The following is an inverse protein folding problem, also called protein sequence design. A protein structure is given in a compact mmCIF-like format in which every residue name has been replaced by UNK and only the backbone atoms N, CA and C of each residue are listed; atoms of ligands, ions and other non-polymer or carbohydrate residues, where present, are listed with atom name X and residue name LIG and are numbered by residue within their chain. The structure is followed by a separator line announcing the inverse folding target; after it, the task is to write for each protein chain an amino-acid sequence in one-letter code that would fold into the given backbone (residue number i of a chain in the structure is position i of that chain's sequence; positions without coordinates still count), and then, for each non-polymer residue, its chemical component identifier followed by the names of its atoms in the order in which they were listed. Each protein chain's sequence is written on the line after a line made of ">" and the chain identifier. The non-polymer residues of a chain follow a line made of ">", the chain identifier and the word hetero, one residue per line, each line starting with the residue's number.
data_IF_947149206987
#
_entry.id   IF_947149206987
#
_cell.length_a   1.000
_cell.length_b   1.000
_cell.length_c   1.000
_cell.angle_alpha   90.00
_cell.angle_beta   90.00
_cell.angle_gamma   90.00
#
_symmetry.space_group_name_H-M   'P 1'
#
loop_
_entity.id
_entity.type
_entity.pdbx_description
1 polymer ?
#
# COMPACT_ATOMS: atom_id res chain seq x y z
N UNK A 1 -23.18 -17.25 -6.19
CA UNK A 1 -23.08 -16.04 -4.91
C UNK A 1 -23.34 -15.11 -6.14
N UNK A 2 -24.61 -14.66 -5.93
CA UNK A 2 -25.28 -13.72 -6.72
C UNK A 2 -25.69 -11.87 -6.91
N UNK A 3 -25.19 -11.07 -7.23
CA UNK A 3 -25.00 -10.27 -6.51
C UNK A 3 -25.68 -9.19 -7.52
N UNK A 4 -27.22 -9.14 -6.87
CA UNK A 4 -28.72 -8.32 -6.86
C UNK A 4 -27.97 -6.69 -7.78
N UNK A 5 -28.55 -6.41 -8.35
CA UNK A 5 -29.02 -4.98 -9.04
C UNK A 5 -29.29 -4.43 -8.15
N UNK A 6 -29.27 -3.25 -8.30
CA UNK A 6 -29.53 -1.82 -7.62
C UNK A 6 -29.87 -0.78 -8.40
N UNK A 7 -30.57 -1.08 -9.05
CA UNK A 7 -31.18 0.50 -9.85
C UNK A 7 -32.00 1.19 -8.61
N UNK A 8 -31.48 2.19 -8.80
CA UNK A 8 -31.71 3.87 -8.01
C UNK A 8 -32.66 4.08 -9.07
N UNK A 9 -34.13 4.37 -9.62
CA UNK A 9 -35.15 5.08 -10.16
C UNK A 9 -35.98 6.06 -9.54
N UNK A 10 -35.41 7.46 -9.38
CA UNK A 10 -35.41 8.34 -8.34
C UNK A 10 -36.30 9.43 -9.13
N UNK A 11 -36.57 9.39 -10.50
CA UNK A 11 -37.05 10.49 -11.09
C UNK A 11 -38.90 10.41 -11.70
N UNK A 12 -39.50 10.00 -10.87
CA UNK A 12 -40.75 10.09 -11.64
C UNK A 12 -41.93 10.84 -9.96
N UNK A 13 -42.29 12.09 -9.71
CA UNK A 13 -43.69 12.65 -9.55
C UNK A 13 -43.27 14.61 -9.20
N UNK A 14 -43.58 14.72 -10.61
CA UNK A 14 -44.44 16.49 -10.37
C UNK A 14 -44.49 16.79 -11.73
N UNK A 15 -45.62 16.00 -11.87
CA UNK A 15 -47.27 16.13 -12.80
C UNK A 15 -48.00 16.95 -12.04
N UNK A 16 -48.88 18.12 -12.64
CA UNK A 16 -49.83 18.68 -12.20
C UNK A 16 -49.97 19.42 -11.16
N UNK A 17 -50.07 20.40 -10.85
CA UNK A 17 -51.06 21.70 -10.65
C UNK A 17 -50.87 23.11 -11.33
N UNK A 18 -51.38 23.13 -13.16
CA UNK A 18 -51.26 24.48 -13.67
C UNK A 18 -52.44 25.49 -12.46
N UNK A 19 -51.96 26.04 -11.90
CA UNK A 19 -52.89 27.81 -11.35
C UNK A 19 -51.77 27.98 -12.19
N UNK A 20 -53.49 29.04 -13.12
CA UNK A 20 -53.28 30.33 -14.01
C UNK A 20 -53.19 31.60 -12.89
N UNK A 21 -52.14 32.18 -12.89
CA UNK A 21 -51.36 33.49 -12.19
C UNK A 21 -52.25 34.63 -13.02
N UNK A 22 -53.15 35.55 -12.39
CA UNK A 22 -53.31 36.83 -13.00
C UNK A 22 -52.38 37.84 -13.41
N UNK A 23 -52.63 38.36 -14.57
CA UNK A 23 -51.41 39.72 -15.16
C UNK A 23 -50.88 40.11 -13.93
N UNK A 24 -49.59 40.20 -13.81
CA UNK A 24 -48.52 41.46 -13.37
C UNK A 24 -48.48 42.98 -14.38
N UNK A 25 -48.21 43.68 -13.73
CA UNK A 25 -48.26 45.42 -14.14
C UNK A 25 -46.57 44.87 -14.36
N UNK A 26 -46.62 46.19 -16.03
CA UNK A 26 -45.14 45.92 -16.31
C UNK A 26 -43.95 46.49 -15.21
N UNK A 27 -42.95 45.30 -15.04
CA UNK A 27 -41.86 45.93 -14.33
C UNK A 27 -40.96 46.72 -14.96
N UNK A 28 -40.61 47.84 -14.14
CA UNK A 28 -39.90 48.95 -14.52
C UNK A 28 -38.46 48.00 -14.50
N UNK A 29 -37.91 48.09 -15.29
CA UNK A 29 -36.23 47.30 -15.15
C UNK A 29 -35.50 47.88 -14.86
N UNK A 30 -35.00 47.75 -14.10
CA UNK A 30 -33.57 48.42 -13.54
C UNK A 30 -32.74 48.36 -14.22
N UNK A 31 -31.77 49.10 -14.61
CA UNK A 31 -31.01 48.93 -15.31
C UNK A 31 -29.70 48.31 -14.76
N UNK A 32 -28.77 47.07 -14.89
CA UNK A 32 -28.45 46.24 -14.41
C UNK A 32 -26.92 46.40 -14.15
N UNK A 33 -26.00 46.36 -12.94
CA UNK A 33 -25.29 46.03 -13.32
C UNK A 33 -24.81 45.08 -11.57
N UNK A 34 -25.19 43.46 -11.94
CA UNK A 34 -25.42 42.50 -11.01
C UNK A 34 -24.37 41.36 -11.31
N UNK A 35 -24.22 41.50 -12.36
CA UNK A 35 -23.58 39.59 -12.98
C UNK A 35 -22.07 39.67 -12.50
N UNK A 36 -21.58 41.05 -12.75
CA UNK A 36 -20.20 40.51 -12.00
C UNK A 36 -19.79 40.43 -10.74
N UNK A 37 -20.93 40.66 -9.67
CA UNK A 37 -20.42 40.24 -8.30
C UNK A 37 -20.33 39.18 -7.76
N UNK A 38 -21.43 38.31 -8.71
CA UNK A 38 -21.81 36.65 -8.44
C UNK A 38 -20.84 35.98 -8.99
N UNK A 39 -19.78 36.26 -10.61
CA UNK A 39 -18.68 36.10 -10.62
C UNK A 39 -17.64 35.58 -10.17
N UNK A 40 -17.41 36.89 -9.50
CA UNK A 40 -16.19 37.22 -8.67
C UNK A 40 -16.09 36.00 -7.26
N UNK A 41 -17.31 35.79 -6.88
CA UNK A 41 -17.73 34.80 -5.75
C UNK A 41 -17.39 33.57 -6.11
N UNK A 42 -18.17 33.08 -6.98
CA UNK A 42 -17.73 31.53 -8.07
C UNK A 42 -16.44 31.28 -8.38
N UNK A 43 -15.82 32.53 -8.89
CA UNK A 43 -14.24 32.32 -9.32
C UNK A 43 -13.50 32.06 -8.03
N UNK A 44 -13.67 32.75 -6.72
CA UNK A 44 -13.38 32.86 -5.48
C UNK A 44 -13.17 31.24 -4.83
N UNK A 45 -14.44 30.62 -4.88
CA UNK A 45 -14.69 29.60 -4.34
C UNK A 45 -14.26 28.25 -5.21
N UNK A 46 -14.20 28.21 -6.86
CA UNK A 46 -13.37 27.56 -7.33
C UNK A 46 -12.02 27.32 -6.73
N UNK A 47 -11.43 28.35 -7.07
CA UNK A 47 -9.49 29.10 -6.62
C UNK A 47 -9.61 28.10 -5.49
N UNK A 48 -10.21 28.21 -4.50
CA UNK A 48 -10.18 28.17 -2.54
C UNK A 48 -9.81 26.25 -2.82
N UNK A 49 -10.96 25.90 -3.49
CA UNK A 49 -11.42 24.20 -3.42
C UNK A 49 -9.72 23.55 -4.31
N UNK A 50 -9.67 24.28 -5.55
CA UNK A 50 -8.23 23.83 -6.15
C UNK A 50 -7.09 23.70 -5.08
N UNK A 51 -6.72 24.82 -4.61
CA UNK A 51 -6.04 25.05 -3.48
C UNK A 51 -6.04 23.67 -2.07
N UNK A 52 -7.06 23.62 -1.61
CA UNK A 52 -7.48 22.60 -0.67
C UNK A 52 -7.46 21.48 -1.25
N UNK A 53 -7.92 20.73 -2.55
CA UNK A 53 -7.82 19.23 -2.94
C UNK A 53 -5.85 19.39 -3.67
N UNK A 54 -5.60 20.33 -3.91
CA UNK A 54 -3.35 20.68 -3.89
C UNK A 54 -3.24 19.79 -2.73
N UNK A 55 -3.55 20.66 -1.80
CA UNK A 55 -2.50 20.58 -0.42
C UNK A 55 -2.95 19.36 0.17
N UNK A 56 -4.53 18.32 0.01
CA UNK A 56 -4.51 17.20 0.48
C UNK A 56 -4.01 16.49 -0.08
N UNK A 57 -3.46 16.50 -1.68
CA UNK A 57 -3.14 15.61 -2.43
C UNK A 57 -1.09 15.83 -1.81
N UNK A 58 -0.88 17.13 -1.30
CA UNK A 58 0.37 17.15 -0.89
C UNK A 58 0.88 16.33 0.76
N UNK A 59 -0.55 16.50 1.31
CA UNK A 59 -0.48 15.78 2.43
C UNK A 59 -0.47 14.28 2.73
N UNK A 60 -1.00 13.91 1.55
CA UNK A 60 -1.25 12.34 1.47
C UNK A 60 -0.15 12.00 0.77
N UNK A 61 0.69 13.07 0.23
CA UNK A 61 2.28 12.30 -0.47
C UNK A 61 3.21 12.17 0.51
N UNK A 62 3.19 13.27 1.41
CA UNK A 62 4.44 13.41 2.50
C UNK A 62 4.06 12.62 3.62
N UNK A 63 2.82 12.06 3.75
CA UNK A 63 2.33 10.69 4.75
C UNK A 63 2.96 9.41 4.22
N UNK A 64 2.72 9.56 3.23
CA UNK A 64 3.33 8.41 2.40
C UNK A 64 4.91 8.20 2.21
N UNK A 65 5.65 9.55 1.39
CA UNK A 65 6.50 9.66 1.67
C UNK A 65 7.72 9.00 2.82
N UNK A 66 6.84 9.71 4.16
CA UNK A 66 7.55 9.36 5.22
C UNK A 66 7.27 7.67 6.06
N UNK A 67 6.18 7.33 5.69
CA UNK A 67 5.92 6.02 5.87
C UNK A 67 6.78 4.71 5.14
N UNK A 68 7.24 5.45 3.59
CA UNK A 68 7.89 4.64 2.75
C UNK A 68 9.52 4.76 3.66
N UNK A 69 9.73 5.74 3.88
CA UNK A 69 11.27 6.04 4.24
C UNK A 69 11.42 5.44 5.94
N UNK A 70 10.22 4.98 6.30
CA UNK A 70 10.19 4.26 7.68
C UNK A 70 10.38 2.90 7.82
N UNK A 71 9.46 2.80 6.83
CA UNK A 71 9.60 0.74 6.57
C UNK A 71 10.86 0.82 5.54
N UNK A 72 11.65 1.85 4.93
CA UNK A 72 12.89 1.03 3.97
C UNK A 72 13.77 1.41 4.94
N UNK A 73 14.17 2.36 5.94
CA UNK A 73 14.69 2.54 6.88
C UNK A 73 14.73 0.57 7.86
N UNK A 74 13.72 -0.36 8.11
CA UNK A 74 13.30 -1.32 8.93
C UNK A 74 14.14 -2.48 8.28
N UNK A 75 13.40 -2.35 6.93
CA UNK A 75 14.03 -3.39 5.61
C UNK A 75 15.74 -3.23 5.72
N UNK A 76 15.99 -2.05 5.67
CA UNK A 76 17.66 -2.24 5.71
C UNK A 76 18.24 -2.68 7.29
N UNK A 77 17.79 -2.56 8.43
CA UNK A 77 18.04 -2.93 9.67
C UNK A 77 17.95 -4.55 9.31
N UNK A 78 17.43 -5.06 9.26
CA UNK A 78 16.81 -6.50 8.97
C UNK A 78 17.70 -7.09 8.24
N UNK A 79 18.24 -6.23 7.08
CA UNK A 79 19.07 -6.96 5.86
C UNK A 79 20.45 -6.63 6.50
N UNK A 80 20.68 -5.46 7.78
CA UNK A 80 21.82 -5.67 8.15
C UNK A 80 22.21 -6.78 9.33
N UNK A 81 21.25 -7.09 9.71
CA UNK A 81 20.88 -8.08 10.82
C UNK A 81 21.82 -9.71 10.41
N UNK A 82 20.90 -9.55 9.37
CA UNK A 82 21.25 -11.07 8.41
C UNK A 82 22.48 -11.44 8.00
N UNK A 83 22.51 -10.15 7.22
CA UNK A 83 24.05 -10.29 7.10
C UNK A 83 25.36 -10.06 7.81
N UNK A 84 24.86 -9.48 8.91
CA UNK A 84 25.91 -9.85 10.47
C UNK A 84 25.40 -11.20 10.57
N UNK A 85 24.39 -11.73 10.85
CA UNK A 85 24.01 -13.15 11.46
C UNK A 85 25.33 -14.41 10.56
N UNK A 86 25.08 -14.06 9.19
CA UNK A 86 25.47 -14.60 8.53
C UNK A 86 27.14 -14.96 8.30
N UNK A 87 27.61 -13.77 8.26
CA UNK A 87 28.71 -13.62 8.36
C UNK A 87 29.37 -14.45 10.28
N UNK A 88 29.06 -13.91 11.20
CA UNK A 88 29.13 -14.75 12.50
C UNK A 88 28.52 -16.16 12.52
N UNK A 89 27.96 -16.68 11.57
CA UNK A 89 27.68 -17.85 11.63
C UNK A 89 28.55 -18.53 11.53
N UNK A 90 29.49 -18.14 9.93
CA UNK A 90 30.66 -18.37 8.96
C UNK A 90 31.54 -18.87 9.77
N UNK A 91 31.85 -17.86 11.03
CA UNK A 91 32.73 -17.70 11.97
C UNK A 91 32.72 -18.72 13.05
N UNK A 92 31.95 -18.82 13.89
CA UNK A 92 31.35 -19.98 14.58
C UNK A 92 31.66 -20.95 14.27
N UNK A 93 30.95 -21.39 12.91
CA UNK A 93 31.17 -22.56 12.37
C UNK A 93 32.88 -22.93 12.25
N UNK A 94 33.85 -22.45 11.88
CA UNK A 94 35.13 -23.15 11.59
C UNK A 94 36.06 -23.02 13.24
N UNK A 95 35.36 -22.42 14.43
CA UNK A 95 35.65 -22.78 15.71
C UNK A 95 35.36 -23.79 16.30
N UNK A 96 34.15 -23.95 16.03
CA UNK A 96 32.46 -25.34 16.72
C UNK A 96 33.68 -26.85 16.16
N UNK A 97 34.75 -26.71 15.41
CA UNK A 97 34.83 -28.47 15.15
C UNK A 97 35.79 -28.77 16.57
N UNK A 98 36.87 -27.63 16.55
CA UNK A 98 37.96 -27.78 17.81
C UNK A 98 37.19 -27.93 19.06
N UNK A 99 35.74 -27.25 19.31
CA UNK A 99 35.58 -27.65 21.29
C UNK A 99 34.61 -28.84 20.96
N UNK A 100 34.06 -29.31 19.84
CA UNK A 100 33.47 -30.52 19.97
C UNK A 100 34.35 -31.89 20.34
N UNK A 101 35.71 -31.53 20.33
CA UNK A 101 36.67 -32.57 20.60
C UNK A 101 36.95 -32.53 22.03
N UNK A 102 36.37 -32.09 23.32
CA UNK A 102 36.60 -31.70 24.34
C UNK A 102 35.73 -32.37 25.25
N UNK A 103 35.70 -33.11 26.83
CA UNK A 103 34.72 -33.85 27.54
C UNK A 103 33.72 -32.66 28.19
N UNK A 104 34.47 -31.75 28.12
CA UNK A 104 33.63 -30.49 28.73
C UNK A 104 33.09 -29.90 27.37
N UNK A 105 32.80 -30.10 26.22
CA UNK A 105 32.00 -29.63 25.53
C UNK A 105 30.67 -29.59 25.64
N UNK A 106 29.95 -31.18 26.19
CA UNK A 106 28.59 -31.78 26.36
C UNK A 106 27.60 -30.64 26.48
N UNK A 107 27.69 -29.64 27.71
CA UNK A 107 26.70 -29.14 28.01
C UNK A 107 26.68 -27.68 27.22
N UNK A 108 27.76 -27.60 26.60
CA UNK A 108 28.14 -25.94 25.57
C UNK A 108 27.35 -26.36 24.07
N UNK A 109 27.71 -27.79 23.70
CA UNK A 109 27.20 -28.00 22.61
C UNK A 109 25.45 -28.43 22.70
N UNK A 110 25.12 -28.55 23.70
CA UNK A 110 23.50 -28.81 24.05
C UNK A 110 22.75 -27.35 24.05
N UNK A 111 23.61 -26.08 24.61
CA UNK A 111 23.55 -24.93 24.53
C UNK A 111 22.90 -24.35 23.49
N UNK A 112 24.24 -24.48 22.62
CA UNK A 112 24.17 -24.11 21.51
C UNK A 112 23.13 -24.41 19.90
N UNK A 113 23.10 -25.93 20.45
CA UNK A 113 21.61 -26.28 19.19
C UNK A 113 20.42 -25.62 19.68
N UNK A 114 20.03 -25.45 20.99
CA UNK A 114 19.27 -24.80 21.43
C UNK A 114 18.78 -23.11 20.91
N UNK A 115 20.15 -23.08 21.18
CA UNK A 115 20.46 -21.44 20.25
C UNK A 115 19.97 -21.60 18.86
N UNK A 116 20.98 -22.14 17.63
CA UNK A 116 20.62 -22.27 16.60
C UNK A 116 19.36 -22.80 15.97
N UNK A 117 18.46 -23.57 17.19
CA UNK A 117 17.11 -23.87 16.79
C UNK A 117 16.32 -22.65 17.35
N UNK A 118 16.56 -21.82 18.05
CA UNK A 118 15.81 -20.45 18.17
C UNK A 118 15.56 -19.42 17.05
N UNK A 119 17.86 -19.36 16.75
CA UNK A 119 18.18 -18.56 15.65
C UNK A 119 17.38 -18.83 14.39
N UNK A 120 17.52 -20.37 13.86
CA UNK A 120 16.63 -20.75 12.65
C UNK A 120 14.78 -20.63 13.14
N UNK A 121 14.09 -20.41 13.72
CA UNK A 121 12.72 -20.31 13.77
C UNK A 121 12.78 -18.61 13.41
N UNK A 122 13.66 -17.77 13.90
CA UNK A 122 13.26 -16.49 13.87
C UNK A 122 13.66 -16.08 12.61
N UNK A 123 14.90 -16.80 11.87
CA UNK A 123 15.06 -16.39 10.15
C UNK A 123 14.38 -16.38 9.72
N UNK A 124 13.03 -17.67 10.41
CA UNK A 124 12.15 -17.82 8.58
C UNK A 124 10.80 -16.94 8.94
N UNK A 125 10.81 -16.85 10.20
CA UNK A 125 9.56 -15.49 10.83
C UNK A 125 10.34 -14.31 10.08
N UNK A 126 11.33 -13.90 10.20
CA UNK A 126 12.08 -12.58 9.79
C UNK A 126 12.22 -12.66 8.58
N UNK A 127 12.28 -13.17 7.68
CA UNK A 127 12.39 -13.21 6.06
C UNK A 127 10.90 -12.96 5.57
N UNK A 128 9.92 -13.82 6.44
CA UNK A 128 8.45 -13.23 5.82
C UNK A 128 8.53 -12.26 6.25
N UNK A 129 8.10 -11.37 7.36
CA UNK A 129 8.10 -9.98 8.08
C UNK A 129 8.92 -8.79 7.01
N UNK A 130 9.93 -9.28 6.60
CA UNK A 130 10.91 -8.63 5.99
C UNK A 130 10.30 -8.04 4.40
N UNK A 131 10.18 -9.43 4.16
CA UNK A 131 9.24 -9.12 2.60
C UNK A 131 8.38 -8.35 2.57
N UNK A 132 7.19 -8.63 3.93
CA UNK A 132 5.58 -8.00 3.88
C UNK A 132 6.00 -6.78 4.10
N UNK A 133 6.79 -6.36 4.89
CA UNK A 133 7.48 -4.69 4.86
C UNK A 133 8.22 -3.95 3.97
N UNK A 134 8.78 -4.73 2.95
CA UNK A 134 9.47 -4.49 1.64
C UNK A 134 8.08 -4.43 0.85
N UNK A 135 7.54 -5.14 0.46
CA UNK A 135 6.06 -4.76 -0.40
C UNK A 135 5.10 -3.43 0.29
N UNK A 136 5.34 -3.38 1.45
CA UNK A 136 4.34 -2.17 2.02
C UNK A 136 5.04 -1.11 1.68
N UNK A 137 6.33 -0.78 2.02
CA UNK A 137 7.03 0.14 1.24
C UNK A 137 7.14 0.59 -0.10
N UNK A 138 7.21 -0.71 -0.76
CA UNK A 138 6.74 -0.46 -2.47
C UNK A 138 5.61 -0.25 -2.86
N UNK A 139 4.27 -0.13 -2.16
CA UNK A 139 3.40 0.64 -2.40
C UNK A 139 3.31 1.77 -2.05
N UNK A 140 3.92 2.66 -1.07
CA UNK A 140 3.96 3.94 -0.25
C UNK A 140 4.62 4.77 -1.64
N UNK A 141 5.52 3.74 -2.21
CA UNK A 141 6.39 4.51 -2.97
C UNK A 141 5.81 4.54 -4.14
N UNK A 142 4.94 4.09 -4.53
CA UNK A 142 3.96 3.46 -5.99
C UNK A 142 3.04 4.92 -6.18
N UNK A 143 2.23 4.90 -4.64
CA UNK A 143 1.12 5.86 -4.61
C UNK A 143 2.24 7.22 -4.29
N UNK A 144 3.10 7.68 -3.42
CA UNK A 144 3.67 8.50 -3.97
C UNK A 144 4.25 9.37 -5.00
N UNK A 145 4.83 8.39 -6.09
CA UNK A 145 5.37 8.68 -7.54
C UNK A 145 3.80 8.82 -8.04
N UNK A 146 3.26 8.60 -7.96
CA UNK A 146 1.64 8.93 -8.88
C UNK A 146 1.39 10.13 -8.59
N UNK A 147 1.16 10.35 -6.96
CA UNK A 147 0.69 11.40 -6.57
C UNK A 147 1.91 12.52 -6.78
N UNK A 148 2.66 12.15 -6.92
CA UNK A 148 3.61 13.71 -7.68
C UNK A 148 3.45 13.74 -9.07
N UNK A 149 3.09 12.82 -9.69
CA UNK A 149 2.79 13.07 -10.68
C UNK A 149 1.34 13.91 -11.26
N UNK A 150 0.54 13.14 -10.78
CA UNK A 150 -0.55 13.69 -10.39
C UNK A 150 -0.95 15.09 -10.32
N UNK A 151 0.04 15.45 -9.26
CA UNK A 151 0.23 16.94 -8.68
C UNK A 151 1.07 18.16 -9.23
N UNK A 152 1.55 17.36 -10.33
CA UNK A 152 2.37 18.29 -11.31
C UNK A 152 1.54 18.40 -12.25
N UNK A 153 0.15 17.44 -12.87
CA UNK A 153 -0.46 17.85 -13.72
C UNK A 153 -1.39 18.88 -13.32
N UNK A 154 -2.05 18.99 -11.86
CA UNK A 154 -3.15 19.59 -10.86
C UNK A 154 -2.47 20.85 -11.32
N UNK A 155 -1.31 20.81 -10.78
CA UNK A 155 -0.51 22.59 -11.07
C UNK A 155 -0.35 23.09 -12.66
N UNK A 156 0.10 22.14 -13.62
CA UNK A 156 -0.05 22.96 -15.03
C UNK A 156 -1.07 23.56 -15.04
N UNK A 157 -2.29 22.36 -14.69
CA UNK A 157 -3.87 23.02 -15.03
C UNK A 157 -4.45 24.37 -14.50
N UNK A 158 -4.17 24.59 -13.33
CA UNK A 158 -4.33 25.90 -12.43
C UNK A 158 -3.36 26.66 -12.79
N UNK A 159 -2.09 26.46 -12.98
CA UNK A 159 -1.52 27.79 -14.12
C UNK A 159 -1.80 28.29 -15.11
N UNK A 160 -2.31 27.59 -16.18
CA UNK A 160 -2.88 27.72 -17.33
C UNK A 160 -4.56 28.15 -17.01
N UNK A 161 -4.91 27.75 -16.32
CA UNK A 161 -6.56 28.89 -15.78
C UNK A 161 -6.04 29.96 -15.16
N UNK A 162 -5.00 30.64 -14.00
CA UNK A 162 -4.91 31.39 -13.97
C UNK A 162 -4.08 32.58 -15.02
N UNK A 163 -3.50 32.16 -16.02
CA UNK A 163 -3.05 32.73 -16.92
C UNK A 163 -4.58 33.51 -17.93
N UNK A 164 -5.34 32.49 -18.12
CA UNK A 164 -6.32 33.21 -18.80
C UNK A 164 -7.32 34.03 -17.94
N UNK A 165 -6.94 34.26 -16.61
CA UNK A 165 -7.83 35.18 -15.52
C UNK A 165 -9.34 34.56 -15.93
N UNK A 166 -9.58 33.56 -15.55
CA UNK A 166 -10.87 32.70 -15.30
C UNK A 166 -10.59 31.62 -15.66
N UNK A 167 -11.38 30.43 -14.66
CA UNK A 167 -11.43 29.09 -14.07
C UNK A 167 -13.10 28.68 -15.52
N UNK A 168 -12.94 27.73 -16.89
CA UNK A 168 -13.50 27.66 -16.96
C UNK A 168 -14.31 26.15 -16.34
N UNK A 169 -15.75 25.75 -16.43
CA UNK A 169 -16.17 24.74 -16.36
C UNK A 169 -15.17 23.43 -16.58
N UNK A 170 -15.19 23.55 -18.09
CA UNK A 170 -14.50 22.05 -18.65
C UNK A 170 -13.19 22.21 -17.93
N UNK A 171 -11.80 23.26 -17.50
CA UNK A 171 -10.87 23.08 -16.57
C UNK A 171 -11.27 22.38 -15.33
N UNK A 172 -12.26 23.03 -14.41
CA UNK A 172 -12.50 22.39 -13.33
C UNK A 172 -12.92 20.70 -13.66
N UNK A 173 -13.95 20.84 -14.18
CA UNK A 173 -14.34 19.09 -14.73
C UNK A 173 -13.02 18.42 -14.66
N UNK A 174 -12.15 19.00 -15.69
CA UNK A 174 -11.02 18.04 -15.75
C UNK A 174 -10.14 17.60 -14.51
N UNK A 175 -9.50 18.80 -13.88
CA UNK A 175 -9.30 18.99 -12.44
C UNK A 175 -10.33 17.72 -11.35
N UNK A 176 -11.23 18.00 -11.29
CA UNK A 176 -12.35 16.73 -10.65
C UNK A 176 -11.95 14.99 -11.29
N UNK A 177 -11.72 14.91 -13.16
CA UNK A 177 -11.66 13.34 -13.23
C UNK A 177 -10.49 13.32 -12.92
N UNK A 178 -8.91 13.70 -13.08
CA UNK A 178 -8.15 13.60 -12.73
C UNK A 178 -7.69 13.42 -11.17
N UNK A 179 -8.21 13.92 -10.33
CA UNK A 179 -8.49 13.38 -9.01
C UNK A 179 -9.25 12.37 -8.88
N UNK A 180 -10.35 11.76 -9.78
CA UNK A 180 -11.06 10.41 -9.30
C UNK A 180 -9.98 9.49 -10.28
N UNK A 181 -9.49 9.91 -11.03
CA UNK A 181 -8.35 8.92 -11.72
C UNK A 181 -7.59 8.30 -10.56
N UNK A 182 -6.62 9.71 -9.94
CA UNK A 182 -6.13 9.05 -8.85
C UNK A 182 -6.60 8.46 -8.02
N UNK A 183 -7.97 8.33 -6.89
CA UNK A 183 -8.60 7.56 -6.15
C UNK A 183 -8.48 6.08 -7.06
N UNK A 184 -8.87 6.22 -8.15
CA UNK A 184 -9.11 4.83 -8.71
C UNK A 184 -7.69 4.05 -8.68
N UNK A 185 -6.59 4.67 -9.22
CA UNK A 185 -5.39 4.21 -9.27
C UNK A 185 -4.54 3.70 -7.96
N UNK A 186 -5.19 4.57 -6.91
CA UNK A 186 -5.06 4.65 -5.58
C UNK A 186 -5.16 3.05 -5.04
N UNK A 187 -6.66 2.92 -5.42
CA UNK A 187 -7.39 1.38 -4.78
C UNK A 187 -6.69 0.40 -5.97
N UNK A 188 -6.31 0.39 -6.87
CA UNK A 188 -5.86 -0.46 -7.81
C UNK A 188 -4.21 -1.17 -7.58
N UNK A 189 -3.52 -0.27 -6.77
CA UNK A 189 -2.73 -0.43 -6.25
C UNK A 189 -2.76 -0.99 -4.91
N UNK A 190 -2.92 -0.48 -4.05
CA UNK A 190 -4.03 -1.04 -2.58
C UNK A 190 -4.11 -2.62 -3.10
N UNK A 191 -5.05 -2.79 -3.90
CA UNK A 191 -5.72 -4.11 -4.33
C UNK A 191 -4.70 -5.03 -4.44
N UNK A 192 -3.56 -4.93 -5.49
CA UNK A 192 -2.62 -5.49 -6.24
C UNK A 192 -1.61 -5.47 -5.10
N UNK A 193 -1.17 -5.19 -4.30
CA UNK A 193 -0.28 -5.55 -3.41
C UNK A 193 -0.94 -6.04 -2.07
N UNK A 194 -2.02 -5.91 -1.80
CA UNK A 194 -3.22 -7.06 -1.13
C UNK A 194 -3.10 -8.35 -1.62
N UNK A 195 -3.76 -8.70 -2.78
CA UNK A 195 -3.75 -9.62 -3.46
C UNK A 195 -2.02 -10.53 -3.49
N UNK A 196 -1.02 -9.54 -3.64
CA UNK A 196 0.27 -10.08 -4.18
C UNK A 196 1.08 -10.64 -2.54
N UNK A 197 0.43 -9.94 -1.68
CA UNK A 197 0.72 -10.32 0.04
C UNK A 197 0.23 -11.90 0.39
N UNK A 198 -1.06 -11.74 -0.14
CA UNK A 198 -2.18 -13.38 0.06
C UNK A 198 -1.37 -14.34 -0.29
N UNK A 199 -1.40 -13.91 -2.02
CA UNK A 199 -0.75 -14.98 -2.87
C UNK A 199 0.67 -15.55 -1.73
N UNK A 200 1.73 -14.48 -1.80
CA UNK A 200 2.98 -15.34 -1.69
C UNK A 200 2.72 -15.90 0.18
N UNK A 201 1.72 -15.46 0.50
CA UNK A 201 1.37 -16.01 1.90
C UNK A 201 1.21 -17.71 2.22
N UNK A 202 0.44 -18.01 0.90
CA UNK A 202 0.27 -18.91 0.28
C UNK A 202 1.18 -19.95 -0.51
N UNK A 203 1.93 -19.37 -0.98
CA UNK A 203 2.83 -19.95 -1.90
C UNK A 203 3.97 -20.45 -0.18
N UNK A 204 4.34 -19.35 0.13
CA UNK A 204 5.05 -20.03 1.53
C UNK A 204 4.92 -20.80 1.88
N UNK A 205 3.48 -20.73 2.69
CA UNK A 205 3.09 -22.25 3.35
C UNK A 205 3.31 -23.11 2.28
N UNK A 206 2.53 -23.42 1.26
CA UNK A 206 2.50 -24.41 0.45
C UNK A 206 3.95 -25.27 0.32
N UNK A 207 5.19 -24.41 0.41
CA UNK A 207 6.44 -24.34 0.09
C UNK A 207 7.44 -25.23 1.25
N UNK A 208 6.71 -24.20 2.59
CA UNK A 208 7.27 -24.77 3.87
C UNK A 208 6.17 -26.53 3.81
N UNK A 209 5.22 -26.47 3.49
CA UNK A 209 4.25 -27.88 3.78
C UNK A 209 5.25 -28.98 2.34
N UNK A 210 5.86 -28.88 1.89
CA UNK A 210 6.06 -29.60 0.85
C UNK A 210 7.91 -29.55 1.55
N UNK A 211 8.47 -28.96 1.93
CA UNK A 211 9.77 -29.28 3.17
C UNK A 211 9.63 -30.31 3.93
N UNK A 212 8.81 -29.85 4.77
CA UNK A 212 8.21 -30.45 6.28
C UNK A 212 7.98 -31.86 5.74
N UNK A 213 7.13 -32.20 4.35
CA UNK A 213 6.97 -33.38 4.05
C UNK A 213 8.49 -34.35 3.52
N UNK A 214 9.53 -33.78 2.67
CA UNK A 214 10.63 -34.11 2.29
C UNK A 214 11.48 -34.13 3.58
N UNK A 215 11.72 -33.53 4.30
CA UNK A 215 12.41 -33.89 5.86
C UNK A 215 11.72 -35.01 6.48
N UNK A 216 10.40 -35.40 6.93
CA UNK A 216 9.59 -36.15 7.24
C UNK A 216 9.71 -37.41 6.61
N UNK A 217 9.91 -37.39 5.29
CA UNK A 217 10.72 -38.93 4.73
C UNK A 217 11.98 -39.07 4.86
N UNK A 218 13.00 -37.79 4.79
CA UNK A 218 14.33 -38.89 4.97
C UNK A 218 14.50 -38.95 6.16
N UNK A 219 13.84 -38.39 7.39
CA UNK A 219 14.03 -39.16 8.65
C UNK A 219 13.55 -40.28 8.82
N UNK A 220 12.13 -40.82 8.69
CA UNK A 220 11.75 -41.88 8.32
C UNK A 220 12.98 -43.58 7.60
N UNK A 221 13.30 -42.70 6.58
CA UNK A 221 14.57 -43.38 5.70
C UNK A 221 15.81 -43.91 6.67
N UNK A 222 15.97 -42.47 7.53
CA UNK A 222 17.51 -43.04 8.39
C UNK A 222 17.11 -43.79 9.57
N UNK A 223 16.43 -43.60 9.87
CA UNK A 223 15.55 -44.58 11.07
C UNK A 223 15.44 -46.19 10.88
N UNK A 224 15.20 -46.01 9.98
CA UNK A 224 14.54 -47.68 9.17
C UNK A 224 16.43 -48.23 8.80
N UNK A 225 17.37 -47.61 8.65
CA UNK A 225 18.50 -47.83 8.14
C UNK A 225 19.20 -48.26 9.62
N UNK A 226 19.16 -47.23 10.38
CA UNK A 226 20.08 -47.90 11.80
C UNK A 226 19.53 -49.08 12.87
N UNK A 227 18.08 -49.21 12.00
CA UNK A 227 17.40 -50.67 12.77
C UNK A 227 18.13 -51.42 12.47
N UNK A 228 18.58 -51.53 11.12
CA UNK A 228 19.37 -53.02 10.38
C UNK A 228 20.70 -52.45 11.01
N UNK A 229 21.33 -51.93 10.80
CA UNK A 229 22.64 -52.05 11.67
C UNK A 229 23.12 -52.63 12.79
N UNK A 230 22.15 -51.90 13.81
CA UNK A 230 22.25 -52.59 15.55
C UNK A 230 21.42 -54.30 15.81
N UNK A 231 21.29 -54.55 14.28
CA UNK A 231 20.44 -56.30 14.82
C UNK A 231 21.76 -57.48 13.98
N UNK A 232 22.63 -56.76 13.64
CA UNK A 232 23.76 -57.92 12.98
C UNK A 232 24.61 -57.75 14.17
#
# INVERSE_FOLDING_TARGET
>A
MEYKDFKCNAYDTYASDAKQYPFLPPVVVPSAPELIRVEGSAQSYRLQKNNEIQKEIAAERDKRANLSKKYHRAVRILAGIDNALVVSSMMLGATGIGVLSTIIAAPVAIAMECAALGLGLLYIVGGQTNKKLSMTAEKHEKIKTLADAKLNTISDLISKALAGDQISDEEYSLILGELDKFNQMKEEIRSKIRVGIDEETKQSLIAKGRENAILSFQNIFSKSREKQTNTS
#
